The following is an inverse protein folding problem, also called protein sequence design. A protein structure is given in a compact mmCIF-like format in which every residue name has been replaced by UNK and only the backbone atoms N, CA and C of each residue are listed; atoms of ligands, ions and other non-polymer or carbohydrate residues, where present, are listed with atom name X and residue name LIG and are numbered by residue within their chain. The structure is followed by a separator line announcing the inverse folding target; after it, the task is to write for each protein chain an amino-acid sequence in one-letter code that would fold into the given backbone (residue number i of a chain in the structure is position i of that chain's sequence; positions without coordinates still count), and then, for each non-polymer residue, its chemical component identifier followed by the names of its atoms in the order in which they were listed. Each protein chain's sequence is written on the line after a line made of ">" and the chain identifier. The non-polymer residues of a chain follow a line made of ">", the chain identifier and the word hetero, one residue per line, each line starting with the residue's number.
data_IF_383823306542
#
_entry.id   IF_383823306542
#
_cell.length_a   1.000
_cell.length_b   1.000
_cell.length_c   1.000
_cell.angle_alpha   90.00
_cell.angle_beta   90.00
_cell.angle_gamma   90.00
#
_symmetry.space_group_name_H-M   'P 1'
#
loop_
_entity.id
_entity.type
_entity.pdbx_description
1 polymer ?
#
# COMPACT_ATOMS: atom_id res chain seq x y z
N UNK A 1 -21.75 -10.70 12.88
CA UNK A 1 -20.00 -10.41 12.67
C UNK A 1 -19.20 -11.21 12.44
N UNK A 2 -18.85 -10.91 11.35
CA UNK A 2 -17.98 -11.71 10.52
C UNK A 2 -17.27 -11.03 8.80
N UNK A 3 -15.98 -10.88 8.94
CA UNK A 3 -16.03 -10.52 7.47
C UNK A 3 -16.14 -11.41 6.59
N UNK A 4 -16.81 -11.46 5.62
CA UNK A 4 -17.13 -12.70 4.74
C UNK A 4 -16.23 -13.24 3.22
N UNK A 5 -15.17 -12.01 3.28
CA UNK A 5 -14.76 -12.64 2.10
C UNK A 5 -13.40 -12.77 2.23
N UNK A 6 -12.44 -13.58 1.96
CA UNK A 6 -10.97 -14.20 2.10
C UNK A 6 -9.88 -13.20 2.23
N UNK A 7 -9.32 -13.30 3.59
CA UNK A 7 -8.93 -12.31 4.41
C UNK A 7 -7.40 -12.73 3.47
N UNK A 8 -6.85 -11.26 2.56
CA UNK A 8 -5.32 -11.20 2.53
C UNK A 8 -4.32 -11.17 3.38
N UNK A 9 -3.20 -12.08 2.82
CA UNK A 9 -2.67 -11.74 4.23
C UNK A 9 -1.24 -10.39 3.15
N UNK A 10 -1.07 -10.46 4.36
CA UNK A 10 0.18 -8.90 4.13
C UNK A 10 1.46 -8.93 4.79
N UNK A 11 2.96 -9.75 4.20
CA UNK A 11 3.54 -10.12 4.90
C UNK A 11 4.79 -9.27 6.11
N UNK A 12 4.94 -9.36 7.03
CA UNK A 12 5.45 -7.85 7.83
C UNK A 12 6.62 -7.83 7.83
N UNK A 13 7.12 -6.27 7.35
CA UNK A 13 7.96 -5.73 6.44
C UNK A 13 8.56 -5.96 5.00
N UNK A 14 7.44 -6.63 4.37
CA UNK A 14 7.60 -6.99 2.85
C UNK A 14 8.17 -8.45 2.82
N UNK A 15 8.74 -8.87 4.10
CA UNK A 15 9.44 -10.31 3.81
C UNK A 15 8.59 -11.16 3.15
N UNK A 16 9.18 -11.70 1.78
CA UNK A 16 8.40 -12.36 0.71
C UNK A 16 9.62 -13.81 0.22
N UNK A 17 10.07 -14.74 1.16
CA UNK A 17 11.02 -15.64 0.93
C UNK A 17 10.02 -16.63 0.49
N UNK A 18 10.62 -17.44 -0.56
CA UNK A 18 10.30 -18.71 -1.31
C UNK A 18 9.37 -19.78 -0.56
N UNK A 19 9.44 -19.89 0.64
CA UNK A 19 8.49 -20.80 1.62
C UNK A 19 7.08 -19.84 1.68
N UNK A 20 6.84 -18.66 1.60
CA UNK A 20 5.83 -17.96 1.93
C UNK A 20 4.83 -17.58 1.11
N UNK A 21 4.91 -17.92 -0.62
CA UNK A 21 4.01 -17.39 -1.55
C UNK A 21 3.50 -19.26 -1.65
N UNK A 22 4.72 -20.31 -1.40
CA UNK A 22 3.90 -21.10 -1.33
C UNK A 22 3.10 -21.57 -0.06
N UNK A 23 3.46 -21.59 1.04
CA UNK A 23 2.16 -21.88 1.89
C UNK A 23 0.90 -20.91 1.46
N UNK A 24 1.38 -19.64 1.29
CA UNK A 24 -0.16 -19.16 0.92
C UNK A 24 -1.16 -19.57 -0.51
N UNK A 25 -0.16 -20.05 -1.62
CA UNK A 25 -1.39 -20.64 -2.40
C UNK A 25 -1.74 -21.81 -1.67
N UNK A 26 -1.31 -23.05 -0.77
CA UNK A 26 -1.62 -23.74 -0.76
C UNK A 26 -3.12 -23.52 0.64
N UNK A 27 -2.87 -22.57 0.82
CA UNK A 27 -3.95 -21.43 1.74
C UNK A 27 -5.35 -20.90 1.07
N UNK A 28 -4.64 -21.00 -0.41
CA UNK A 28 -5.67 -20.11 -1.27
C UNK A 28 -5.47 -18.90 -0.84
N UNK A 29 -4.99 -17.91 -0.55
CA UNK A 29 -4.28 -16.59 0.23
C UNK A 29 -3.85 -15.47 -0.92
N UNK A 30 -4.09 -14.96 -1.12
CA UNK A 30 -4.06 -13.55 -1.97
C UNK A 30 -2.12 -12.84 -0.90
N UNK A 31 -1.19 -12.70 -1.42
CA UNK A 31 -0.29 -12.23 -0.92
C UNK A 31 0.11 -10.50 -1.55
N UNK A 32 -0.29 -9.76 -0.39
CA UNK A 32 -0.13 -8.74 -0.88
C UNK A 32 0.21 -7.53 -0.77
N UNK A 33 0.92 -6.91 -1.40
CA UNK A 33 1.95 -5.39 -0.93
C UNK A 33 1.58 -4.26 -1.28
N UNK A 34 2.50 -3.37 -1.19
CA UNK A 34 2.04 -1.70 -1.82
C UNK A 34 2.93 -1.18 -2.50
N UNK A 35 2.70 -0.38 -3.48
CA UNK A 35 3.46 0.03 -4.44
C UNK A 35 3.94 1.42 -3.92
N UNK A 36 3.07 2.11 -3.38
CA UNK A 36 3.69 3.30 -2.27
C UNK A 36 3.69 3.20 -0.93
N UNK A 37 5.04 3.91 -0.73
CA UNK A 37 5.57 3.73 0.53
C UNK A 37 5.98 5.13 0.80
N UNK A 38 5.66 5.75 1.80
CA UNK A 38 6.01 7.21 2.74
C UNK A 38 6.57 7.08 3.43
N UNK A 39 6.93 5.72 3.94
CA UNK A 39 7.81 5.77 5.22
C UNK A 39 7.23 6.23 6.52
N UNK A 40 5.66 6.74 6.86
CA UNK A 40 5.34 7.50 7.88
C UNK A 40 5.35 6.97 9.11
N UNK A 41 6.04 5.71 9.62
CA UNK A 41 6.71 5.33 10.85
C UNK A 41 8.06 5.64 11.37
N UNK A 42 8.59 6.57 9.97
CA UNK A 42 9.85 7.17 10.57
C UNK A 42 9.48 8.44 10.59
N UNK A 43 9.05 9.44 9.44
CA UNK A 43 8.01 10.70 9.43
C UNK A 43 8.21 11.22 11.05
N UNK A 44 8.61 12.61 10.92
CA UNK A 44 8.79 13.46 12.17
C UNK A 44 7.23 14.51 12.23
N UNK A 45 6.82 14.25 10.92
CA UNK A 45 5.95 15.21 10.66
C UNK A 45 5.25 15.02 9.20
N UNK A 46 3.51 15.74 9.28
CA UNK A 46 2.79 15.42 7.84
C UNK A 46 3.48 16.26 6.68
N UNK A 47 4.11 17.29 6.41
CA UNK A 47 4.95 17.25 5.71
C UNK A 47 5.85 16.41 4.84
N UNK A 48 6.72 15.76 6.15
CA UNK A 48 7.84 14.66 5.57
C UNK A 48 6.80 13.73 4.81
N UNK A 49 5.16 13.27 5.19
CA UNK A 49 5.34 12.33 4.61
C UNK A 49 4.94 12.75 3.56
N UNK A 50 3.90 13.56 3.08
CA UNK A 50 3.36 14.18 1.54
C UNK A 50 4.78 14.56 0.65
N UNK A 51 5.66 15.39 1.36
CA UNK A 51 6.83 15.28 0.49
C UNK A 51 7.56 13.76 -0.28
N UNK A 52 7.02 12.90 0.83
CA UNK A 52 7.56 11.56 -0.12
C UNK A 52 6.91 11.03 -1.10
N UNK A 53 5.65 11.52 -0.79
CA UNK A 53 4.95 11.15 -1.55
C UNK A 53 4.95 11.96 -3.28
N UNK A 54 5.42 12.88 -3.29
CA UNK A 54 5.25 13.57 -4.44
C UNK A 54 5.75 12.56 -5.56
N UNK A 55 4.77 12.86 -6.67
CA UNK A 55 5.00 12.34 -8.00
C UNK A 55 5.26 10.71 -7.83
N UNK A 56 4.56 10.45 -6.88
CA UNK A 56 4.76 8.62 -6.48
C UNK A 56 3.17 8.05 -6.72
N UNK A 57 1.97 9.16 -6.44
CA UNK A 57 0.70 8.61 -6.95
C UNK A 57 -0.13 8.25 -7.66
N UNK A 58 -0.59 7.41 -8.31
CA UNK A 58 -0.68 6.68 -9.54
C UNK A 58 -1.95 5.78 -9.41
N UNK A 59 -2.57 5.99 -10.08
CA UNK A 59 -4.03 4.74 -10.57
C UNK A 59 -3.84 3.34 -10.04
N UNK A 60 -4.50 2.84 -9.85
CA UNK A 60 -4.49 1.30 -8.87
C UNK A 60 -2.97 1.21 -7.92
N UNK A 61 -2.96 2.36 -7.62
CA UNK A 61 -1.64 2.41 -6.52
C UNK A 61 -1.83 1.99 -5.37
N UNK A 62 -1.25 1.03 -4.43
CA UNK A 62 -1.58 0.62 -2.72
C UNK A 62 -0.36 1.26 -2.06
N UNK A 63 -1.20 2.33 -1.41
CA UNK A 63 -0.58 3.75 -0.32
C UNK A 63 -0.38 2.57 0.96
N UNK A 64 1.04 2.25 1.60
CA UNK A 64 1.30 1.11 2.84
C UNK A 64 1.13 2.87 4.02
N UNK A 65 0.62 2.42 4.68
CA UNK A 65 0.12 3.79 6.06
C UNK A 65 0.11 2.82 7.23
N UNK A 66 0.68 3.09 8.02
CA UNK A 66 0.41 2.47 10.07
C UNK A 66 -0.22 3.14 10.74
N UNK A 67 -1.11 2.79 11.52
CA UNK A 67 -2.14 3.24 12.83
C UNK A 67 -1.03 2.50 13.99
N UNK A 68 -0.28 1.65 13.88
CA UNK A 68 0.39 0.85 15.16
C UNK A 68 1.67 1.42 15.63
N UNK A 69 2.21 1.70 16.62
CA UNK A 69 3.75 2.01 17.58
C UNK A 69 4.73 0.94 16.69
N UNK A 70 6.01 1.61 16.65
CA UNK A 70 6.96 1.01 16.65
C UNK A 70 7.67 0.48 18.20
N UNK A 71 8.37 -1.50 17.65
CA UNK A 71 8.60 -1.89 18.52
C UNK A 71 9.66 -0.63 19.49
N UNK A 72 9.74 -1.40 21.14
CA UNK A 72 10.46 -0.87 22.40
C UNK A 72 11.85 -0.21 22.24
N UNK A 73 12.36 -0.80 21.21
CA UNK A 73 13.79 -0.54 21.01
C UNK A 73 13.70 0.00 19.93
N UNK A 74 13.18 0.88 18.68
CA UNK A 74 13.14 1.49 17.90
C UNK A 74 12.88 2.79 18.16
N UNK A 75 13.61 4.02 18.00
CA UNK A 75 13.41 5.20 18.55
C UNK A 75 12.45 6.38 17.91
N UNK A 76 11.49 5.96 17.86
CA UNK A 76 10.24 6.31 17.29
C UNK A 76 9.15 6.13 17.90
N UNK A 77 8.76 6.42 19.36
CA UNK A 77 7.85 6.89 19.73
C UNK A 77 7.19 7.94 20.06
N UNK A 78 6.17 7.91 19.67
CA UNK A 78 5.21 9.31 19.24
C UNK A 78 3.70 9.03 18.16
N UNK A 79 3.08 9.71 18.89
CA UNK A 79 2.21 10.07 18.17
C UNK A 79 1.64 9.92 16.60
N UNK A 80 0.67 8.69 15.73
CA UNK A 80 0.32 8.85 14.82
C UNK A 80 -0.25 9.92 14.00
N UNK A 81 -0.45 10.89 14.92
CA UNK A 81 -1.33 12.47 14.30
C UNK A 81 -0.33 12.90 13.19
N UNK A 82 0.85 12.84 12.91
CA UNK A 82 1.33 13.03 11.37
C UNK A 82 0.95 12.32 10.34
N UNK A 83 0.66 11.05 10.69
CA UNK A 83 0.07 10.07 10.05
C UNK A 83 -1.33 10.83 9.27
N UNK A 84 -2.05 10.70 10.25
CA UNK A 84 -3.18 11.33 10.21
C UNK A 84 -3.69 12.46 9.50
N UNK A 85 -2.64 13.32 9.55
CA UNK A 85 -3.41 14.58 9.24
C UNK A 85 -2.76 14.67 7.86
N UNK A 86 -1.62 14.34 7.59
CA UNK A 86 -1.30 14.07 5.90
C UNK A 86 -2.31 12.91 5.51
N UNK A 87 -2.59 11.98 5.90
CA UNK A 87 -4.24 11.24 4.81
C UNK A 87 -5.52 12.29 4.94
N UNK A 88 -5.45 13.22 5.56
CA UNK A 88 -6.64 14.11 5.13
C UNK A 88 -5.77 14.89 4.04
N UNK A 89 -4.64 15.83 4.55
CA UNK A 89 -4.25 16.15 3.01
C UNK A 89 -4.41 15.59 1.84
N UNK A 90 -4.05 14.26 1.54
CA UNK A 90 -3.82 13.16 0.66
C UNK A 90 -5.36 12.62 -0.32
N UNK A 91 -6.38 12.91 0.81
CA UNK A 91 -7.59 12.37 0.54
C UNK A 91 -8.19 13.70 0.13
N UNK A 92 -7.86 14.83 0.23
CA UNK A 92 -8.66 16.21 -0.26
C UNK A 92 -8.02 16.59 -1.78
N UNK A 93 -6.54 16.38 -1.17
CA UNK A 93 -6.05 16.31 -3.14
C UNK A 93 -6.55 15.33 -3.80
N UNK A 94 -6.35 13.94 -3.87
CA UNK A 94 -6.75 13.04 -4.82
C UNK A 94 -7.67 12.96 -4.78
N UNK A 95 -8.82 13.09 -4.18
CA UNK A 95 -10.27 13.33 -4.44
C UNK A 95 -10.54 14.16 -5.52
N UNK A 96 -10.42 15.60 -5.24
CA UNK A 96 -10.25 16.44 -6.01
C UNK A 96 -9.78 16.57 -6.83
N UNK A 97 -8.20 15.62 -7.45
CA UNK A 97 -7.94 14.78 -8.97
C UNK A 97 -9.03 13.89 -9.82
N UNK A 98 -9.84 13.63 -9.26
CA UNK A 98 -10.70 12.44 -9.59
C UNK A 98 -10.37 10.89 -9.52
N UNK A 99 -9.75 10.96 -8.27
CA UNK A 99 -9.14 9.18 -7.46
C UNK A 99 -10.14 8.69 -6.92
N UNK A 100 -10.47 7.45 -6.94
CA UNK A 100 -11.28 6.86 -5.68
C UNK A 100 -10.49 6.12 -4.97
N UNK A 101 -10.70 6.22 -3.79
CA UNK A 101 -9.87 5.32 -2.69
C UNK A 101 -11.07 3.87 -2.71
N UNK A 102 -10.79 2.49 -2.77
CA UNK A 102 -11.42 1.67 -2.66
C UNK A 102 -10.80 0.92 -1.33
N UNK A 103 -11.48 -0.14 -1.22
CA UNK A 103 -11.03 -1.84 -0.71
C UNK A 103 -9.98 -2.35 -1.76
N UNK A 104 -9.19 -3.22 -1.14
CA UNK A 104 -8.20 -4.08 -2.03
C UNK A 104 -9.24 -4.92 -2.45
N UNK A 105 -10.30 -5.52 -2.26
CA UNK A 105 -11.34 -6.43 -3.22
C UNK A 105 -12.05 -5.49 -4.11
N UNK A 106 -12.11 -4.81 -4.40
CA UNK A 106 -12.81 -4.04 -5.23
C UNK A 106 -11.45 -3.64 -6.07
N UNK A 107 -10.04 -3.37 -5.68
CA UNK A 107 -9.42 -2.60 -6.81
C UNK A 107 -8.75 -4.24 -7.40
N UNK A 108 -8.99 -5.49 -6.78
CA UNK A 108 -8.62 -6.80 -7.69
C UNK A 108 -10.15 -7.03 -8.64
N UNK A 109 -10.77 -6.67 -7.91
CA UNK A 109 -12.03 -7.29 -8.92
C UNK A 109 -12.11 -6.06 -10.49
N UNK A 110 -11.79 -4.94 -10.22
CA UNK A 110 -11.26 -3.91 -11.36
C UNK A 110 -10.18 -4.77 -12.70
N UNK A 111 -9.36 -5.73 -11.88
CA UNK A 111 -7.98 -6.16 -12.71
C UNK A 111 -6.97 -5.07 -12.58
N UNK A 112 -5.63 -5.83 -13.53
CA UNK A 112 -4.90 -5.03 -13.40
C UNK A 112 -4.78 -3.32 -13.88
N UNK A 113 -4.92 -2.41 -13.62
CA UNK A 113 -4.23 -1.14 -14.06
C UNK A 113 -3.92 -1.02 -15.57
N UNK A 114 -4.93 -0.92 -16.64
CA UNK A 114 -4.17 -0.53 -17.89
C UNK A 114 -2.74 -0.45 -18.85
N UNK A 115 -2.01 0.85 -17.88
CA UNK A 115 -0.68 0.63 -17.71
C UNK A 115 0.09 -0.68 -17.43
N UNK A 116 -0.42 -1.78 -16.73
CA UNK A 116 0.37 -2.92 -16.48
C UNK A 116 0.20 -3.94 -17.73
N UNK A 117 -0.16 -3.36 -18.82
CA UNK A 117 -0.71 -4.23 -20.07
C UNK A 117 0.21 -4.02 -21.02
N UNK A 118 1.01 -2.65 -20.65
CA UNK A 118 2.07 -2.27 -21.64
C UNK A 118 3.36 -3.12 -21.95
N UNK A 119 3.76 -3.75 -23.04
CA UNK A 119 4.62 -4.19 -23.24
C UNK A 119 5.75 -3.34 -22.49
N UNK A 120 6.93 -4.17 -21.56
CA UNK A 120 7.90 -3.14 -21.49
C UNK A 120 8.46 -3.28 -22.62
N UNK A 121 9.09 -2.09 -22.35
CA UNK A 121 9.61 -1.38 -23.68
C UNK A 121 10.74 -2.34 -24.06
N UNK A 122 11.19 -3.25 -25.03
CA UNK A 122 12.20 -3.92 -25.38
C UNK A 122 11.99 -5.55 -25.24
N UNK A 123 10.49 -6.10 -25.11
CA UNK A 123 10.45 -7.48 -25.22
C UNK A 123 9.63 -7.80 -26.26
N UNK A 124 10.47 -8.10 -27.25
CA UNK A 124 9.14 -8.33 -28.85
C UNK A 124 9.22 -9.73 -28.56
N UNK A 125 7.99 -10.17 -28.42
CA UNK A 125 7.42 -11.98 -28.07
C UNK A 125 8.00 -12.89 -29.15
N UNK A 126 8.40 -13.79 -28.94
CA UNK A 126 8.32 -14.94 -30.54
C UNK A 126 7.28 -14.86 -31.41
#
# INVERSE_FOLDING_TARGET
>A
LGYGEAIPFRPPYGHNRWFLPWVLNQMQRANIFWSIDPKDWEAKSAEVILSRLQGKIHAGGILLLHDGDALPNRLVYGTRAPTVEALGAILDTYLAQGYRFVTLSELMAAGPPALWDRPRSGATAP
#
